data_IF_239172161270
#
_entry.id   IF_239172161270
#
_cell.length_a   1.000
_cell.length_b   1.000
_cell.length_c   1.000
_cell.angle_alpha   90.00
_cell.angle_beta   90.00
_cell.angle_gamma   90.00
#
_symmetry.space_group_name_H-M   'P 1'
#
loop_
_entity.id
_entity.type
_entity.pdbx_description
1 polymer ?
#
# COMPACT_ATOMS: atom_id res chain seq x y z
N UNK A 1 6.15 -14.09 -3.41
CA UNK A 1 6.15 -14.85 -2.01
C UNK A 1 5.35 -15.84 -2.25
N UNK A 2 4.02 -15.86 -2.89
CA UNK A 2 3.01 -16.85 -2.99
C UNK A 2 3.34 -18.08 -4.35
N UNK A 3 4.12 -17.45 -4.88
CA UNK A 3 5.33 -18.42 -5.65
C UNK A 3 5.84 -19.74 -5.34
N UNK A 4 6.03 -19.28 -3.87
CA UNK A 4 7.83 -20.38 -3.07
C UNK A 4 6.43 -20.73 -2.29
N UNK A 5 4.68 -20.69 -2.14
CA UNK A 5 3.65 -21.58 -1.18
C UNK A 5 3.13 -22.81 -1.61
N UNK A 6 2.83 -23.65 -0.90
CA UNK A 6 2.49 -24.92 -1.59
C UNK A 6 0.73 -24.23 -1.64
N UNK A 7 -0.47 -25.11 -2.53
CA UNK A 7 -1.64 -24.66 -2.70
C UNK A 7 -2.64 -24.35 -1.10
N UNK A 8 -2.00 -25.68 -0.23
CA UNK A 8 -2.57 -25.81 1.18
C UNK A 8 -2.41 -24.52 1.67
N UNK A 9 -0.86 -24.19 1.99
CA UNK A 9 -0.45 -22.86 2.65
C UNK A 9 -0.86 -21.79 2.00
N UNK A 10 -1.48 -21.21 0.67
CA UNK A 10 -1.82 -20.03 -0.05
C UNK A 10 -3.70 -20.37 0.84
N UNK A 11 -4.22 -21.30 0.73
CA UNK A 11 -5.70 -21.47 1.55
C UNK A 11 -5.44 -21.16 2.73
N UNK A 12 -5.10 -21.46 3.69
CA UNK A 12 -5.08 -21.27 5.01
C UNK A 12 -4.23 -19.73 4.80
N UNK A 13 -3.89 -18.95 4.29
CA UNK A 13 -3.23 -17.31 4.54
C UNK A 13 -4.82 -16.85 3.87
N UNK A 14 -4.91 -17.04 3.02
CA UNK A 14 -6.34 -16.19 2.21
C UNK A 14 -7.89 -16.83 3.59
N UNK A 15 -7.89 -17.61 3.56
CA UNK A 15 -9.00 -18.24 4.98
C UNK A 15 -8.53 -17.16 6.29
N UNK A 16 -6.99 -17.28 6.56
CA UNK A 16 -6.76 -16.03 7.67
C UNK A 16 -7.31 -14.50 7.39
N UNK A 17 -6.92 -14.16 6.20
CA UNK A 17 -7.18 -12.84 5.69
C UNK A 17 -9.16 -12.70 5.42
N UNK A 18 -9.41 -13.24 5.46
CA UNK A 18 -10.89 -13.52 5.11
C UNK A 18 -11.07 -13.09 6.42
N UNK A 19 -11.32 -14.12 7.35
CA UNK A 19 -11.35 -13.62 8.70
C UNK A 19 -10.76 -12.18 9.35
N UNK A 20 -9.90 -11.94 9.19
CA UNK A 20 -9.47 -10.83 9.81
C UNK A 20 -9.78 -9.45 9.30
N UNK A 21 -10.22 -9.60 7.45
CA UNK A 21 -10.15 -8.73 7.16
C UNK A 21 -11.57 -8.33 7.60
N UNK A 22 -12.71 -9.15 7.39
CA UNK A 22 -14.49 -9.07 7.98
C UNK A 22 -14.29 -8.28 9.36
N UNK A 23 -13.60 -8.38 10.19
CA UNK A 23 -13.66 -7.75 11.81
C UNK A 23 -13.53 -6.18 11.20
N UNK A 24 -12.76 -5.73 10.13
CA UNK A 24 -11.92 -4.48 9.78
C UNK A 24 -13.07 -3.93 8.46
N UNK A 25 -13.98 -4.82 8.01
CA UNK A 25 -14.96 -4.24 7.09
C UNK A 25 -13.88 -4.81 5.59
N UNK A 26 -13.26 -5.25 5.33
CA UNK A 26 -12.41 -5.80 4.47
C UNK A 26 -13.33 -6.88 3.96
N UNK A 27 -13.75 -6.97 2.34
CA UNK A 27 -14.42 -8.33 2.08
C UNK A 27 -13.28 -9.01 1.12
N UNK A 28 -12.14 -9.80 1.79
CA UNK A 28 -11.00 -9.86 0.68
C UNK A 28 -11.86 -10.91 -0.33
N UNK A 29 -10.81 -10.92 -1.31
CA UNK A 29 -11.35 -12.17 -2.80
C UNK A 29 -9.82 -11.66 -3.57
N UNK A 30 -9.59 -12.96 -4.03
CA UNK A 30 -8.58 -13.90 -4.85
C UNK A 30 -8.26 -14.62 -5.89
N UNK A 31 -9.59 -14.53 -6.53
CA UNK A 31 -9.70 -14.85 -8.14
C UNK A 31 -9.33 -13.69 -9.04
N UNK A 32 -9.20 -12.49 -8.46
CA UNK A 32 -8.27 -11.89 -9.49
C UNK A 32 -6.69 -11.98 -9.95
N UNK A 33 -6.26 -11.21 -11.03
CA UNK A 33 -4.89 -11.08 -11.53
C UNK A 33 -4.22 -10.50 -10.35
N UNK A 34 -3.31 -10.88 -9.80
CA UNK A 34 -2.00 -10.53 -9.08
C UNK A 34 -0.43 -9.99 -9.68
N UNK A 35 -0.86 -9.00 -10.63
CA UNK A 35 0.27 -8.34 -10.96
C UNK A 35 1.24 -7.57 -10.21
N UNK A 36 2.16 -6.39 -11.36
CA UNK A 36 2.98 -5.67 -10.48
C UNK A 36 1.94 -4.36 -9.86
N UNK A 37 2.48 -4.33 -8.57
CA UNK A 37 1.96 -3.13 -8.25
C UNK A 37 2.86 -1.41 -8.70
N UNK A 38 3.92 -1.38 -9.48
CA UNK A 38 4.45 -0.34 -9.90
C UNK A 38 3.88 0.85 -10.46
N UNK A 39 3.00 0.55 -11.09
CA UNK A 39 1.77 1.61 -11.48
C UNK A 39 1.02 2.10 -11.04
N UNK A 40 0.37 1.65 -9.59
CA UNK A 40 -0.18 1.85 -8.68
C UNK A 40 0.73 3.08 -7.45
N UNK A 41 2.05 2.65 -6.96
CA UNK A 41 3.24 3.34 -6.54
C UNK A 41 3.55 4.11 -7.19
N UNK A 42 3.51 4.16 -8.60
CA UNK A 42 4.11 5.76 -9.61
C UNK A 42 2.85 6.90 -9.36
N UNK A 43 1.63 6.25 -9.30
CA UNK A 43 0.48 7.15 -9.79
C UNK A 43 0.37 7.57 -8.31
N UNK A 44 0.58 7.13 -7.19
CA UNK A 44 0.75 7.35 -5.61
C UNK A 44 2.27 8.40 -5.37
N UNK A 45 3.05 8.07 -5.71
CA UNK A 45 3.71 9.15 -5.62
C UNK A 45 3.54 10.76 -6.19
N UNK A 46 3.37 10.52 -7.66
CA UNK A 46 3.02 11.68 -8.68
C UNK A 46 1.99 12.49 -7.74
N UNK A 47 0.55 11.99 -7.25
CA UNK A 47 -0.44 12.80 -6.39
C UNK A 47 -0.08 13.10 -5.52
N UNK A 48 0.79 12.25 -4.47
CA UNK A 48 1.22 13.46 -3.56
C UNK A 48 2.00 14.55 -3.23
N UNK A 49 3.08 14.55 -4.84
CA UNK A 49 3.72 15.35 -4.99
C UNK A 49 2.91 16.75 -5.80
N UNK A 50 1.66 16.46 -6.53
CA UNK A 50 1.15 17.38 -7.22
C UNK A 50 -0.45 18.17 -6.52
N UNK A 51 -0.86 17.18 -5.32
CA UNK A 51 -2.54 17.36 -4.86
C UNK A 51 -2.29 16.97 -3.21
N UNK A 52 -1.01 16.79 -2.88
CA UNK A 52 -0.64 16.46 -1.21
C UNK A 52 -0.88 15.10 -0.60
N UNK A 53 -0.76 14.50 0.14
CA UNK A 53 -1.00 13.87 1.45
C UNK A 53 -2.74 13.18 1.08
N UNK A 54 -3.47 14.03 1.73
CA UNK A 54 -4.97 13.75 1.64
C UNK A 54 -5.74 13.08 0.53
N UNK A 55 -4.87 13.67 -1.13
CA UNK A 55 -5.30 13.36 -1.88
C UNK A 55 -4.43 11.43 -2.52
N UNK A 56 -3.20 11.52 -2.01
CA UNK A 56 -2.87 10.44 -2.19
C UNK A 56 -3.09 9.11 -0.90
N UNK A 57 -3.67 9.51 0.13
CA UNK A 57 -4.88 8.79 0.68
C UNK A 57 -5.93 7.99 0.10
N UNK A 58 -6.38 8.81 -0.29
CA UNK A 58 -8.27 8.44 -0.87
C UNK A 58 -7.71 7.33 -2.12
N UNK A 59 -6.69 8.11 -2.78
CA UNK A 59 -5.97 7.28 -3.84
C UNK A 59 -5.54 5.77 -4.14
N UNK A 60 -4.87 5.44 -2.57
CA UNK A 60 -4.27 4.26 -2.00
C UNK A 60 -5.35 3.26 -1.24
N UNK A 61 -6.56 4.12 -1.05
CA UNK A 61 -7.74 3.09 -0.15
C UNK A 61 -8.45 3.09 -1.56
N UNK A 62 -8.31 3.53 -2.49
CA UNK A 62 -9.42 2.91 -4.12
C UNK A 62 -8.86 1.89 -4.47
N UNK A 63 -7.54 2.10 -4.88
CA UNK A 63 -6.31 1.08 -5.18
C UNK A 63 -6.67 -0.40 -4.41
N UNK A 64 -6.29 -0.26 -3.16
CA UNK A 64 -6.50 -1.36 -2.11
C UNK A 64 -8.14 -2.08 -2.67
N UNK A 65 -8.84 -1.09 -2.51
CA UNK A 65 -10.63 -2.07 -2.45
C UNK A 65 -11.09 -2.29 -4.05
N UNK A 66 -9.90 -2.08 -5.06
CA UNK A 66 -9.86 -2.70 -6.76
C UNK A 66 -9.52 -3.39 -6.78
N UNK A 67 -8.10 -3.78 -5.53
CA UNK A 67 -6.86 -4.92 -5.51
C UNK A 67 -7.79 -6.06 -4.78
N UNK A 68 -7.95 -5.40 -3.50
CA UNK A 68 -8.64 -7.03 -2.99
C UNK A 68 -9.72 -7.13 -2.66
N UNK A 69 -11.19 -6.06 -2.94
CA UNK A 69 -12.10 -6.36 -2.89
C UNK A 69 -12.85 -6.47 -4.03
N UNK A 70 -12.57 -5.78 -5.26
CA UNK A 70 -12.90 -5.73 -6.43
C UNK A 70 -12.26 -6.94 -8.12
N UNK A 71 -11.02 -7.57 -7.21
CA UNK A 71 -10.19 -8.20 -8.24
C UNK A 71 -9.55 -7.74 -9.31
N UNK A 72 -9.89 -6.90 -9.49
CA UNK A 72 -8.67 -5.77 -10.41
C UNK A 72 -7.61 -5.47 -10.57
N UNK A 73 -7.17 -5.81 -11.58
CA UNK A 73 -5.39 -5.68 -11.95
C UNK A 73 -5.11 -4.19 -11.82
N UNK A 74 -4.17 -3.80 -10.55
CA UNK A 74 -3.64 -2.66 -10.53
C UNK A 74 -2.27 -2.60 -11.59
N UNK A 75 -2.20 -3.74 -12.46
CA UNK A 75 -0.81 -3.35 -13.50
C UNK A 75 -1.33 -3.35 -14.97
N UNK A 76 -2.55 -2.95 -14.81
CA UNK A 76 -3.38 -2.37 -16.46
C UNK A 76 -4.05 -0.85 -15.95
N UNK A 77 -2.82 0.02 -16.94
CA UNK A 77 -3.25 1.17 -16.74
C UNK A 77 -4.60 1.65 -16.85
N UNK A 78 -5.68 1.15 -17.14
CA UNK A 78 -7.38 1.30 -17.34
C UNK A 78 -7.74 1.19 -16.26
N UNK A 79 -7.16 0.27 -15.50
CA UNK A 79 -7.67 0.19 -14.00
C UNK A 79 -6.99 1.46 -13.22
N UNK A 80 -5.99 1.49 -13.18
CA UNK A 80 -5.25 2.89 -12.33
C UNK A 80 -5.97 4.11 -13.11
N UNK A 81 -5.92 4.27 -13.82
CA UNK A 81 -6.81 5.36 -14.36
C UNK A 81 -8.34 5.45 -14.16
N UNK A 82 -9.11 4.39 -13.73
CA UNK A 82 -10.78 4.40 -13.41
C UNK A 82 -10.69 4.58 -11.78
N UNK A 83 -9.47 4.18 -11.22
CA UNK A 83 -9.07 4.05 -9.88
C UNK A 83 -9.14 5.68 -9.61
N UNK A 84 -8.08 6.31 -10.01
CA UNK A 84 -7.96 7.63 -10.33
C UNK A 84 -9.20 8.66 -10.18
N UNK A 85 -9.65 8.57 -11.73
CA UNK A 85 -11.19 9.27 -11.80
C UNK A 85 -12.50 9.03 -10.38
N UNK A 86 -12.10 7.68 -9.96
CA UNK A 86 -13.32 7.46 -8.26
C UNK A 86 -13.09 8.34 -7.78
N UNK A 87 -11.46 9.00 -7.14
CA UNK A 87 -11.29 9.79 -6.12
C UNK A 87 -11.17 11.05 -6.42
N UNK A 88 -11.44 11.91 -7.47
CA UNK A 88 -11.82 13.24 -8.20
C UNK A 88 -10.52 13.40 -9.29
N UNK A 89 -9.41 12.83 -9.63
CA UNK A 89 -8.30 13.01 -10.70
C UNK A 89 -9.07 13.01 -12.01
N UNK A 90 -8.53 13.49 -13.04
CA UNK A 90 -8.92 13.70 -14.10
C UNK A 90 -8.70 12.27 -14.39
N UNK A 91 -9.41 11.41 -15.37
CA UNK A 91 -9.02 10.55 -15.92
C UNK A 91 -7.66 10.67 -17.06
N UNK A 92 -7.93 11.82 -17.97
CA UNK A 92 -7.30 12.39 -18.78
C UNK A 92 -5.81 12.75 -18.59
N UNK A 93 -5.43 13.93 -16.80
CA UNK A 93 -4.43 13.72 -16.42
C UNK A 93 -3.57 12.53 -16.31
N UNK A 94 -4.61 11.62 -15.72
CA UNK A 94 -4.08 10.51 -14.96
C UNK A 94 -2.84 10.08 -16.29
N UNK A 95 -3.56 9.71 -17.09
CA UNK A 95 -2.96 8.71 -18.48
C UNK A 95 -2.26 9.64 -19.12
N UNK A 96 -2.14 11.34 -18.89
CA UNK A 96 -0.68 11.48 -19.22
C UNK A 96 0.30 11.27 -17.93
N UNK A 97 0.02 11.51 -17.01
CA UNK A 97 1.33 11.27 -15.72
C UNK A 97 1.58 10.03 -15.93
N UNK A 98 0.92 8.92 -16.65
CA UNK A 98 1.51 7.59 -16.88
C UNK A 98 2.00 7.33 -18.01
N UNK A 99 2.38 8.18 -19.16
CA UNK A 99 2.52 7.94 -20.24
C UNK A 99 3.89 8.20 -20.19
N UNK A 100 4.88 8.77 -19.29
CA UNK A 100 5.80 9.34 -19.15
C UNK A 100 6.76 8.38 -18.30
N UNK A 101 7.86 8.68 -17.82
CA UNK A 101 8.71 8.46 -16.89
C UNK A 101 8.57 8.98 -15.50
N UNK A 102 7.90 9.88 -15.13
CA UNK A 102 7.32 10.72 -14.13
C UNK A 102 7.28 10.06 -13.15
N UNK A 103 8.35 9.79 -11.88
CA UNK A 103 7.99 8.94 -10.51
C UNK A 103 8.83 8.14 -10.65
N UNK A 104 9.03 7.48 -11.54
CA UNK A 104 9.68 5.64 -11.67
C UNK A 104 11.20 5.57 -10.82
N UNK A 105 11.75 7.05 -11.35
CA UNK A 105 13.12 6.75 -10.58
C UNK A 105 12.85 6.92 -8.73
N UNK A 106 11.90 7.53 -8.95
CA UNK A 106 11.98 7.60 -6.95
C UNK A 106 10.84 6.71 -6.32
N UNK A 107 10.21 5.85 -7.52
CA UNK A 107 9.68 4.92 -6.82
C UNK A 107 10.84 3.39 -6.41
N UNK A 108 11.82 3.64 -7.65
CA UNK A 108 12.62 2.87 -7.74
C UNK A 108 14.13 2.94 -6.30
N UNK A 109 14.51 4.37 -6.35
CA UNK A 109 15.31 4.67 -5.25
C UNK A 109 14.27 4.46 -3.42
N UNK A 110 12.87 4.60 -3.57
CA UNK A 110 12.32 4.41 -2.15
C UNK A 110 12.46 2.96 -1.73
N UNK A 111 12.36 1.90 -2.76
CA UNK A 111 11.80 0.45 -3.15
C UNK A 111 13.69 0.11 -2.45
N UNK A 112 14.41 0.69 -3.07
CA UNK A 112 16.35 0.40 -2.66
C UNK A 112 16.51 0.17 -1.69
N UNK A 113 15.88 1.77 -1.18
CA UNK A 113 16.20 2.79 0.15
C UNK A 113 15.34 1.66 1.31
N UNK A 114 14.46 1.19 1.21
CA UNK A 114 13.49 0.65 2.46
C UNK A 114 14.29 -1.36 1.95
N UNK A 115 15.01 -1.28 1.34
CA UNK A 115 15.71 -2.99 1.07
C UNK A 115 17.09 -3.02 1.83
N UNK A 116 17.84 -1.16 1.65
CA UNK A 116 19.25 -1.52 2.39
C UNK A 116 18.91 -1.15 3.40
N UNK A 117 17.47 -0.28 4.04
CA UNK A 117 17.74 -0.32 5.33
C UNK A 117 16.42 -1.95 5.64
N UNK A 118 17.40 -2.70 5.66
CA UNK A 118 16.68 -4.01 5.77
C UNK A 118 15.13 -4.22 6.15
N UNK A 119 14.29 -3.41 5.48
CA UNK A 119 13.08 -3.85 5.11
C UNK A 119 12.73 -5.34 4.53
N UNK A 120 12.02 -6.07 5.49
CA UNK A 120 11.50 -7.51 4.20
C UNK A 120 10.34 -7.45 3.98
N UNK A 121 9.37 -6.79 4.31
CA UNK A 121 7.99 -7.19 3.59
C UNK A 121 7.18 -5.64 4.50
N UNK A 122 5.98 -5.69 4.18
CA UNK A 122 5.16 -4.46 4.52
C UNK A 122 3.86 -5.05 4.86
N UNK A 123 3.23 -4.26 5.78
CA UNK A 123 3.35 -2.59 6.63
C UNK A 123 4.92 -2.73 6.98
N UNK A 124 5.84 -1.56 7.02
CA UNK A 124 6.46 -1.68 8.16
C UNK A 124 6.63 -0.17 8.77
N UNK A 125 6.62 0.16 9.99
CA UNK A 125 6.34 1.41 10.37
C UNK A 125 7.55 1.66 11.40
N UNK A 126 7.75 3.07 11.38
CA UNK A 126 8.64 3.42 12.16
C UNK A 126 8.51 4.65 12.80
N UNK A 127 8.34 4.68 14.21
CA UNK A 127 7.76 5.57 15.02
C UNK A 127 8.87 5.97 16.13
N UNK A 128 8.91 7.40 15.87
CA UNK A 128 10.01 8.12 16.66
C UNK A 128 11.25 8.15 15.65
N UNK A 129 11.52 7.39 14.82
CA UNK A 129 12.78 7.17 14.26
C UNK A 129 13.74 5.68 15.34
N UNK A 130 12.68 5.07 16.07
CA UNK A 130 13.20 4.03 17.10
C UNK A 130 13.11 2.75 17.27
N UNK A 131 11.10 2.97 17.10
CA UNK A 131 10.11 1.88 17.65
C UNK A 131 9.76 1.28 15.93
N UNK A 132 10.59 0.10 15.67
CA UNK A 132 10.10 -0.28 14.44
C UNK A 132 9.11 -1.70 14.83
N UNK A 133 8.56 -1.72 13.42
CA UNK A 133 7.26 -2.81 13.25
C UNK A 133 7.21 -3.72 12.16
N UNK A 134 7.02 -4.69 11.82
CA UNK A 134 6.94 -5.46 10.92
C UNK A 134 5.64 -6.00 10.94
N UNK A 135 4.55 -5.78 9.78
CA UNK A 135 3.24 -6.56 9.46
C UNK A 135 1.98 -5.65 10.26
N UNK A 136 1.22 -5.96 10.03
CA UNK A 136 0.02 -5.20 10.75
C UNK A 136 0.16 -5.67 12.15
N UNK A 137 0.33 -4.53 12.83
CA UNK A 137 -0.01 -4.58 14.20
C UNK A 137 -1.33 -4.42 14.68
N UNK A 138 -1.86 -5.13 16.48
CA UNK A 138 -2.99 -4.55 16.65
C UNK A 138 -3.03 -2.87 17.44
N UNK A 139 -3.99 -2.34 17.36
CA UNK A 139 -4.37 -0.71 17.41
C UNK A 139 -3.70 -0.06 18.52
N UNK A 140 -3.59 -1.41 20.24
CA UNK A 140 -3.30 -1.00 20.79
C UNK A 140 -1.83 -0.85 21.08
N UNK A 141 -1.29 -2.12 20.74
CA UNK A 141 0.54 -1.50 20.38
C UNK A 141 0.96 -0.89 19.62
N UNK A 142 -0.02 -0.44 18.55
CA UNK A 142 0.44 0.89 17.93
C UNK A 142 1.10 1.83 19.06
N UNK A 143 -0.73 2.18 19.40
CA UNK A 143 -0.56 3.19 20.24
C UNK A 143 0.23 3.56 21.31
N UNK A 144 0.12 2.24 22.28
CA UNK A 144 1.23 2.23 23.01
C UNK A 144 2.89 2.50 22.70
N UNK A 145 3.20 2.33 21.42
CA UNK A 145 4.43 2.63 20.63
C UNK A 145 4.49 4.31 20.60
N UNK A 146 3.67 4.67 20.28
CA UNK A 146 3.22 6.50 19.96
C UNK A 146 3.71 6.94 21.40
N UNK A 147 3.14 6.50 22.41
CA UNK A 147 3.12 7.05 23.72
C UNK A 147 4.47 7.10 23.98
N UNK A 148 4.89 5.69 23.71
CA UNK A 148 6.52 5.74 23.75
C UNK A 148 7.73 6.60 23.51
N UNK A 149 7.27 6.55 22.18
CA UNK A 149 8.14 7.75 21.41
C UNK A 149 7.78 9.01 21.51
N UNK A 150 6.55 9.50 22.23
CA UNK A 150 6.29 10.72 22.27
C UNK A 150 7.30 11.31 24.05
N UNK A 151 7.08 10.64 24.62
CA UNK A 151 7.88 10.61 26.13
C UNK A 151 9.49 10.51 25.99
N UNK A 152 9.78 9.74 25.43
CA UNK A 152 11.09 9.33 24.91
C UNK A 152 12.03 10.74 24.08
N UNK A 153 11.26 11.34 23.59
CA UNK A 153 11.10 12.68 22.86
C UNK A 153 11.35 14.25 23.77
N UNK A 154 10.55 13.89 24.88
CA UNK A 154 10.32 14.75 25.57
C UNK A 154 11.44 14.91 27.06
N UNK A 155 12.18 14.12 27.10
CA UNK A 155 13.31 13.36 27.79
C UNK A 155 14.73 13.79 27.64
N UNK A 156 14.73 14.05 26.45
CA UNK A 156 16.04 14.54 25.35
C UNK A 156 15.97 16.36 25.54
#
# INVERSE_FOLDING_TARGET
>A
MLRRMTPEQVSAAQTRLIRVGAASGIQFKFGGYIGSSRLAHRLLHIVRERKGSEMQDRLAEMLFHYQFEREADVSDVDVIVEAGGRVGLGEEEVREWLAGDEGVKEIEEQGKGARDAGVKGVPHIIVGGQYHFDGALDVSEFFEAVVQARQSSLSQ
#
